data_IF_228247323141
#
_entry.id   IF_228247323141
#
_cell.length_a   1.000
_cell.length_b   1.000
_cell.length_c   1.000
_cell.angle_alpha   90.00
_cell.angle_beta   90.00
_cell.angle_gamma   90.00
#
_symmetry.space_group_name_H-M   'P 1'
#
loop_
_entity.id
_entity.type
_entity.pdbx_description
1 polymer ?
#
# COMPACT_ATOMS: atom_id res chain seq x y z
N UNK A 1 -14.48 14.13 -11.30
CA UNK A 1 -14.36 13.71 -11.26
C UNK A 1 -13.80 13.35 -10.76
N UNK A 2 -14.05 13.32 -10.68
CA UNK A 2 -13.57 12.55 -9.94
C UNK A 2 -13.81 11.83 -9.71
N UNK A 3 -14.08 11.42 -9.92
CA UNK A 3 -14.58 10.35 -9.98
C UNK A 3 -13.53 9.32 -9.29
N UNK A 4 -12.72 8.72 -9.88
CA UNK A 4 -12.20 8.21 -9.77
C UNK A 4 -12.03 7.85 -8.08
N UNK A 5 -12.04 9.58 -7.46
CA UNK A 5 -11.30 9.03 -6.21
C UNK A 5 -12.86 8.53 -5.58
N UNK A 6 -13.88 8.41 -5.51
CA UNK A 6 -14.94 7.73 -5.08
C UNK A 6 -14.47 5.81 -4.97
N UNK A 7 -13.41 5.69 -5.61
CA UNK A 7 -13.54 4.18 -5.12
C UNK A 7 -12.98 4.35 -4.12
N UNK A 8 -11.92 4.74 -3.70
CA UNK A 8 -11.43 4.85 -2.04
C UNK A 8 -11.21 5.91 -1.50
N UNK A 9 -12.57 6.51 -1.94
CA UNK A 9 -12.90 7.84 -1.40
C UNK A 9 -13.60 7.63 0.35
N UNK A 10 -13.34 6.16 0.75
CA UNK A 10 -14.83 6.46 2.34
C UNK A 10 -13.67 6.75 3.04
N UNK A 11 -13.59 8.30 3.93
CA UNK A 11 -13.47 8.31 4.72
C UNK A 11 -12.92 7.78 6.39
N UNK A 12 -13.50 6.79 6.87
CA UNK A 12 -13.71 5.84 7.67
C UNK A 12 -13.25 4.72 7.84
N UNK A 13 -12.30 4.42 7.14
CA UNK A 13 -11.31 3.61 7.30
C UNK A 13 -9.57 3.90 8.01
N UNK A 14 -9.25 3.12 8.61
CA UNK A 14 -7.91 3.80 8.76
C UNK A 14 -7.02 3.95 7.48
N UNK A 15 -5.98 4.82 8.00
CA UNK A 15 -5.08 5.12 6.85
C UNK A 15 -3.87 4.46 7.22
N UNK A 16 -2.63 4.72 6.57
CA UNK A 16 -1.38 4.29 6.79
C UNK A 16 -0.55 5.83 7.53
N UNK A 17 -0.14 5.00 8.32
CA UNK A 17 1.08 6.06 9.11
C UNK A 17 2.78 5.80 8.87
N UNK A 18 3.25 4.33 9.01
CA UNK A 18 4.26 3.95 8.76
C UNK A 18 4.16 3.14 7.93
N UNK A 19 5.11 2.66 6.87
CA UNK A 19 5.20 1.92 5.80
C UNK A 19 6.99 1.86 6.10
N UNK A 20 7.21 0.23 5.82
CA UNK A 20 8.41 -0.35 5.58
C UNK A 20 8.30 -1.58 4.69
N UNK A 21 9.50 -1.17 3.54
CA UNK A 21 9.52 -2.53 2.80
C UNK A 21 10.15 -3.87 3.65
N UNK A 22 9.41 -4.95 3.28
CA UNK A 22 9.78 -6.51 3.80
C UNK A 22 10.77 -7.37 2.90
N UNK A 23 11.53 -8.11 3.16
CA UNK A 23 11.87 -8.98 1.92
C UNK A 23 10.67 -9.84 1.67
N UNK A 24 10.62 -10.52 0.56
CA UNK A 24 9.46 -11.31 -0.10
C UNK A 24 8.62 -10.08 -0.27
N UNK A 25 8.61 -9.17 -0.46
CA UNK A 25 7.81 -7.93 -1.62
C UNK A 25 6.69 -7.67 -0.54
N UNK A 26 6.80 -7.83 0.68
CA UNK A 26 5.88 -7.81 1.33
C UNK A 26 6.32 -6.19 2.15
N UNK A 27 4.62 -5.65 2.33
CA UNK A 27 5.16 -4.18 3.34
C UNK A 27 4.87 -4.36 5.04
N UNK A 28 4.86 -3.95 5.53
CA UNK A 28 5.02 -4.08 7.33
C UNK A 28 4.39 -2.43 7.41
N UNK A 29 2.84 -2.62 8.01
CA UNK A 29 2.03 -1.07 7.97
C UNK A 29 1.76 -0.71 9.19
N UNK A 30 1.69 0.87 10.08
CA UNK A 30 1.27 1.01 11.12
C UNK A 30 0.26 1.85 10.41
N UNK A 31 -1.09 1.36 11.15
CA UNK A 31 -2.32 2.01 10.16
C UNK A 31 -2.48 3.42 11.86
N UNK A 32 -3.60 4.43 11.55
CA UNK A 32 -3.45 5.03 12.22
C UNK A 32 -4.53 4.98 14.05
N UNK A 33 -4.64 3.55 13.57
CA UNK A 33 -5.17 3.33 14.70
C UNK A 33 -4.88 2.52 15.48
N UNK A 34 -3.35 2.42 15.25
CA UNK A 34 -2.36 1.89 15.89
C UNK A 34 -2.15 -0.30 15.37
N UNK A 35 -2.93 -0.25 14.82
CA UNK A 35 -2.57 -1.66 14.01
C UNK A 35 -1.34 -1.94 13.52
N UNK A 36 -0.55 -3.10 13.01
CA UNK A 36 0.22 -3.07 12.72
C UNK A 36 0.21 -4.61 11.94
N UNK A 37 0.58 -4.47 10.57
CA UNK A 37 -0.30 -5.20 9.69
C UNK A 37 0.82 -5.35 8.44
N UNK A 38 0.34 -7.23 7.96
CA UNK A 38 1.54 -7.04 6.75
C UNK A 38 0.88 -7.19 5.18
N UNK A 39 1.49 -6.72 4.45
CA UNK A 39 0.74 -6.55 2.90
C UNK A 39 1.44 -6.91 2.10
N UNK A 40 1.32 -8.29 1.35
CA UNK A 40 2.31 -9.39 0.48
C UNK A 40 1.57 -8.54 -0.85
N UNK A 41 3.04 -8.21 -1.65
CA UNK A 41 2.97 -6.93 -2.28
C UNK A 41 2.84 -8.40 -4.31
N UNK A 42 3.39 -9.30 -3.81
CA UNK A 42 3.79 -10.33 -4.83
C UNK A 42 2.66 -10.37 -5.48
N UNK A 43 0.98 -10.87 -5.35
CA UNK A 43 0.34 -10.74 -6.23
C UNK A 43 0.28 -9.77 -6.65
N UNK A 44 0.35 -8.63 -6.63
CA UNK A 44 0.67 -7.56 -7.51
C UNK A 44 1.27 -6.63 -8.49
N UNK A 45 2.21 -7.87 -8.53
CA UNK A 45 3.45 -8.29 -9.72
C UNK A 45 3.46 -8.73 -10.64
N UNK A 46 2.11 -9.08 -11.04
CA UNK A 46 1.97 -9.80 -12.39
C UNK A 46 0.99 -8.99 -12.98
N UNK A 47 0.71 -7.85 -12.34
CA UNK A 47 -0.66 -6.72 -12.97
C UNK A 47 0.41 -6.33 -13.29
N UNK A 48 0.09 -5.33 -14.47
CA UNK A 48 0.71 -4.49 -15.72
C UNK A 48 1.21 -3.21 -14.98
N UNK A 49 0.18 -2.67 -14.24
CA UNK A 49 0.01 -1.00 -13.31
C UNK A 49 1.42 -1.31 -12.30
N UNK A 50 1.81 -2.48 -11.98
CA UNK A 50 2.82 -2.65 -11.14
C UNK A 50 3.71 -3.31 -11.08
N UNK A 51 4.42 -3.65 -12.69
CA UNK A 51 5.26 -4.65 -13.16
C UNK A 51 6.96 -4.02 -12.38
N UNK A 52 6.64 -2.41 -12.61
CA UNK A 52 8.08 -1.79 -11.92
C UNK A 52 8.46 -1.88 -10.54
N UNK A 53 7.40 -2.76 -10.08
CA UNK A 53 7.48 -2.61 -8.06
C UNK A 53 8.51 -4.03 -7.99
N UNK A 54 8.90 -4.97 -9.33
CA UNK A 54 9.82 -6.02 -9.37
C UNK A 54 11.20 -5.74 -9.64
N UNK A 55 11.24 -4.73 -10.05
CA UNK A 55 12.36 -3.70 -9.26
C UNK A 55 12.66 -3.71 -8.28
N UNK A 56 13.40 -4.10 -7.53
CA UNK A 56 13.76 -3.81 -5.92
C UNK A 56 13.86 -2.28 -5.51
N UNK A 57 14.81 -1.93 -6.45
CA UNK A 57 14.87 -0.90 -5.70
C UNK A 57 14.09 0.18 -5.78
N UNK A 58 12.63 -0.11 -6.72
CA UNK A 58 11.80 1.02 -6.89
C UNK A 58 11.08 0.41 -5.67
N UNK A 59 10.77 -1.09 -5.18
CA UNK A 59 9.95 -1.23 -3.92
C UNK A 59 9.78 -0.95 -2.84
N UNK A 60 11.65 -0.78 -2.69
CA UNK A 60 12.08 -0.36 -1.76
C UNK A 60 12.24 1.21 -1.26
N UNK A 61 11.68 2.06 -2.62
CA UNK A 61 11.48 3.17 -1.93
C UNK A 61 9.92 3.88 -1.72
N UNK A 62 9.07 2.92 -1.42
CA UNK A 62 7.62 2.93 -1.17
C UNK A 62 7.98 4.13 0.36
N UNK A 63 6.84 4.79 0.05
CA UNK A 63 6.54 6.34 1.41
C UNK A 63 5.17 5.76 1.72
N UNK A 64 4.96 6.97 2.59
CA UNK A 64 3.30 7.37 3.02
C UNK A 64 2.79 7.91 2.56
N UNK A 65 1.76 8.51 1.89
CA UNK A 65 1.13 9.51 0.99
C UNK A 65 -0.47 9.22 1.30
N UNK A 66 -0.57 10.72 1.31
CA UNK A 66 -2.54 10.59 1.04
C UNK A 66 -3.06 9.70 1.66
N UNK A 67 -2.18 8.97 3.16
CA UNK A 67 -3.16 8.01 3.96
C UNK A 67 -2.81 6.45 3.33
N UNK A 68 -1.93 6.39 2.67
CA UNK A 68 -1.65 4.90 1.85
C UNK A 68 -0.45 5.18 1.38
N UNK A 69 -0.07 4.20 0.44
CA UNK A 69 1.56 3.99 0.13
C UNK A 69 1.57 4.02 -1.29
N UNK A 70 2.78 4.80 -1.61
CA UNK A 70 3.33 5.30 -3.32
C UNK A 70 4.33 5.26 -3.08
N UNK A 71 4.74 4.32 -4.24
CA UNK A 71 5.74 4.18 -4.87
C UNK A 71 6.58 5.10 -6.07
N UNK A 72 7.54 5.40 -6.66
CA UNK A 72 8.67 5.97 -7.64
C UNK A 72 7.21 5.62 -8.80
N UNK A 73 7.08 6.71 -9.57
CA UNK A 73 6.44 6.70 -11.30
C UNK A 73 5.09 6.51 -10.66
N UNK A 74 4.59 7.27 -9.48
CA UNK A 74 3.40 7.27 -9.20
C UNK A 74 2.14 6.54 -8.79
N UNK A 75 2.68 5.53 -8.95
CA UNK A 75 2.57 4.17 -8.39
C UNK A 75 1.67 4.16 -6.85
N UNK A 76 0.23 3.92 -6.59
CA UNK A 76 -0.03 4.21 -5.36
C UNK A 76 -1.35 3.01 -5.54
N UNK A 77 -1.74 2.74 -4.39
CA UNK A 77 -2.49 2.05 -3.77
C UNK A 77 -3.59 2.32 -2.99
N UNK A 78 -4.95 1.85 -2.96
CA UNK A 78 -6.12 2.66 -2.50
C UNK A 78 -5.77 2.06 -1.07
N UNK A 79 -6.36 2.85 0.10
CA UNK A 79 -5.77 2.61 1.58
C UNK A 79 -6.90 1.85 2.38
N UNK A 80 -8.47 1.57 1.42
CA UNK A 80 -9.14 0.54 2.29
C UNK A 80 -9.11 -0.72 1.59
N UNK A 81 -8.43 -0.88 0.18
CA UNK A 81 -8.06 -2.45 -0.11
C UNK A 81 -7.13 -2.77 0.36
N UNK A 82 -5.99 -1.70 1.08
CA UNK A 82 -4.64 -2.27 1.51
C UNK A 82 -5.15 -2.53 2.79
N UNK A 83 -6.08 -1.74 3.70
CA UNK A 83 -6.42 -2.47 4.95
C UNK A 83 -6.89 -3.94 4.97
N UNK A 84 -8.09 -4.14 3.93
CA UNK A 84 -8.62 -5.03 3.95
C UNK A 84 -7.71 -6.04 3.77
N UNK A 85 -6.97 -6.25 2.64
CA UNK A 85 -5.90 -7.28 2.15
C UNK A 85 -4.87 -7.57 2.80
N UNK A 86 -4.28 -6.59 3.68
CA UNK A 86 -3.48 -7.05 4.63
C UNK A 86 -3.70 -8.27 6.20
N UNK A 87 -2.90 -8.85 6.45
CA UNK A 87 -3.04 -9.54 7.45
C UNK A 87 -2.35 -9.00 8.88
N UNK A 88 -2.84 -9.05 10.10
CA UNK A 88 -2.47 -8.86 11.69
C UNK A 88 -0.70 -9.10 11.44
N UNK A 89 -0.03 -8.46 11.95
CA UNK A 89 1.38 -8.44 11.58
C UNK A 89 1.73 -9.64 12.93
N UNK A 90 0.71 -10.17 14.13
CA UNK A 90 0.92 -10.98 14.87
C UNK A 90 0.43 -12.12 14.67
#
# INVERSE_FOLDING_TARGET
>A
MQDSIIICGMPLGPRVSEVLPMEDYKLALTFTNGEKRIFDVKPLLSIRAFTSLRNRKVFEAVKVAYGSVLWPNDIDYCPDTLYMESVPAN
#
